data_IF_433695563488
#
_entry.id   IF_433695563488
#
_cell.length_a   1.000
_cell.length_b   1.000
_cell.length_c   1.000
_cell.angle_alpha   90.00
_cell.angle_beta   90.00
_cell.angle_gamma   90.00
#
_symmetry.space_group_name_H-M   'P 1'
#
loop_
_entity.id
_entity.type
_entity.pdbx_description
1 polymer ?
#
# COMPACT_ATOMS: atom_id res chain seq x y z
N UNK A 1 31.99 8.06 6.36
CA UNK A 1 30.35 8.64 7.13
C UNK A 1 29.93 9.19 6.12
N UNK A 2 29.36 8.51 5.36
CA UNK A 2 28.25 8.81 4.19
C UNK A 2 26.70 9.28 4.60
N UNK A 3 26.91 10.52 4.61
CA UNK A 3 25.44 11.59 4.40
C UNK A 3 24.58 10.61 2.88
N UNK A 4 23.48 10.43 2.94
CA UNK A 4 22.71 9.55 2.24
C UNK A 4 21.66 10.99 2.13
N UNK A 5 21.81 11.94 1.83
CA UNK A 5 20.95 13.08 1.37
C UNK A 5 20.42 12.53 -0.18
N UNK A 6 19.49 11.57 -0.10
CA UNK A 6 18.83 10.88 -1.32
C UNK A 6 17.89 11.14 -1.56
N UNK A 7 16.61 11.70 -2.36
CA UNK A 7 14.89 11.96 -2.26
C UNK A 7 14.73 10.18 -2.47
N UNK A 8 13.64 9.92 -1.67
CA UNK A 8 13.30 8.50 -1.89
C UNK A 8 12.25 8.64 -2.75
N UNK A 9 12.78 9.23 -4.04
CA UNK A 9 11.53 9.77 -5.66
C UNK A 9 11.19 8.44 -5.73
N UNK A 10 10.23 7.69 -6.29
CA UNK A 10 9.27 7.68 -6.96
C UNK A 10 9.90 5.55 -7.63
N UNK A 11 10.10 5.26 -6.59
CA UNK A 11 9.36 3.33 -6.89
C UNK A 11 8.40 3.33 -6.63
N UNK A 12 8.05 3.00 -8.55
CA UNK A 12 6.30 2.75 -8.81
C UNK A 12 6.11 1.41 -9.22
N UNK A 13 5.12 0.85 -8.24
CA UNK A 13 4.65 -0.05 -7.85
C UNK A 13 3.52 -0.39 -9.11
N UNK A 14 3.20 -1.50 -9.17
CA UNK A 14 1.77 -2.08 -10.08
C UNK A 14 0.89 -3.32 -9.17
N UNK A 15 -0.33 -3.08 -8.74
CA UNK A 15 -0.39 -3.41 -7.73
C UNK A 15 -1.84 -4.81 -8.75
N UNK A 16 -1.46 -5.86 -9.14
CA UNK A 16 -2.37 -6.36 -9.67
C UNK A 16 -3.39 -7.12 -9.33
N UNK A 17 -4.46 -7.77 -9.79
CA UNK A 17 -5.45 -8.68 -8.79
C UNK A 17 -4.75 -10.11 -8.67
N UNK A 18 -5.03 -10.56 -7.42
CA UNK A 18 -4.58 -11.98 -7.21
C UNK A 18 -5.69 -12.65 -6.65
N UNK A 19 -6.30 -13.83 -6.64
CA UNK A 19 -7.44 -14.14 -6.41
C UNK A 19 -8.55 -13.68 -5.03
N UNK A 20 -9.63 -13.62 -5.07
CA UNK A 20 -10.60 -13.66 -4.32
C UNK A 20 -11.63 -11.80 -4.38
N UNK A 21 -11.30 -11.44 -5.12
CA UNK A 21 -11.36 -9.99 -5.16
C UNK A 21 -12.48 -9.44 -6.12
N UNK A 22 -13.30 -10.05 -6.62
CA UNK A 22 -14.52 -9.47 -7.52
C UNK A 22 -14.67 -8.14 -7.78
N UNK A 23 -14.93 -7.37 -6.61
CA UNK A 23 -15.65 -6.29 -6.70
C UNK A 23 -14.58 -5.15 -6.85
N UNK A 24 -13.01 -5.33 -7.23
CA UNK A 24 -11.84 -4.74 -7.80
C UNK A 24 -11.26 -5.41 -8.62
N UNK A 25 -11.84 -6.21 -9.04
CA UNK A 25 -11.19 -6.82 -10.76
C UNK A 25 -10.82 -6.25 -11.35
N UNK A 26 -12.02 -5.17 -12.07
CA UNK A 26 -12.50 -4.32 -12.58
C UNK A 26 -11.34 -3.00 -12.76
N UNK A 27 -10.88 -2.46 -11.30
CA UNK A 27 -9.43 -1.79 -11.29
C UNK A 27 -8.52 -1.61 -10.87
N UNK A 28 -8.05 -3.06 -11.38
CA UNK A 28 -7.04 -3.16 -11.36
C UNK A 28 -6.56 -3.76 -12.78
N UNK A 29 -5.19 -4.00 -13.26
CA UNK A 29 -4.11 -3.30 -12.50
C UNK A 29 -4.07 -1.65 -12.18
N UNK A 30 -3.60 -1.22 -10.79
CA UNK A 30 -3.65 -0.19 -10.63
C UNK A 30 -1.87 0.66 -10.51
N UNK A 31 -1.13 1.62 -10.65
CA UNK A 31 0.01 1.70 -11.33
C UNK A 31 0.05 3.13 -9.49
N UNK A 32 1.23 2.88 -8.97
CA UNK A 32 1.44 3.37 -7.73
C UNK A 32 2.40 4.33 -7.55
N UNK A 33 2.92 4.87 -6.57
CA UNK A 33 4.12 5.60 -6.41
C UNK A 33 4.43 5.53 -5.21
N UNK A 34 5.46 5.12 -4.16
CA UNK A 34 5.61 4.54 -2.90
C UNK A 34 5.95 6.15 -2.60
N UNK A 35 5.11 6.44 -1.11
CA UNK A 35 5.26 7.69 -0.51
C UNK A 35 6.02 7.34 0.32
N UNK A 36 5.93 6.87 1.45
CA UNK A 36 6.49 6.75 3.15
C UNK A 36 6.03 5.10 3.30
N UNK A 37 7.19 5.08 4.41
CA UNK A 37 6.96 4.02 5.21
C UNK A 37 5.83 4.08 6.18
N UNK A 38 5.08 2.91 6.77
CA UNK A 38 3.54 3.82 7.68
C UNK A 38 3.88 2.71 8.83
N UNK A 39 4.28 3.64 10.38
CA UNK A 39 4.13 2.99 11.61
C UNK A 39 2.57 2.11 12.46
N UNK A 40 2.57 1.04 12.42
CA UNK A 40 1.39 0.34 12.35
C UNK A 40 1.08 0.17 14.22
N UNK A 41 0.26 0.64 15.11
CA UNK A 41 0.63 0.15 16.14
C UNK A 41 0.38 -1.41 16.24
N UNK A 42 -0.70 -2.04 15.83
CA UNK A 42 -0.87 -3.44 16.31
C UNK A 42 -0.96 -4.28 14.93
N UNK A 43 0.53 -4.10 14.55
CA UNK A 43 1.01 -5.02 13.44
C UNK A 43 2.40 -4.34 13.34
N UNK A 44 3.45 -6.11 13.20
CA UNK A 44 4.42 -6.17 13.43
C UNK A 44 5.46 -5.84 11.89
N UNK A 45 4.90 -5.98 11.03
CA UNK A 45 4.75 -6.08 9.68
C UNK A 45 5.54 -4.22 8.91
N UNK A 46 6.54 -4.41 8.08
CA UNK A 46 6.32 -3.74 7.24
C UNK A 46 5.61 -2.94 6.44
N UNK A 47 4.80 -1.47 6.91
CA UNK A 47 3.82 -1.36 6.43
C UNK A 47 4.53 0.09 4.98
N UNK A 48 3.70 0.42 4.45
CA UNK A 48 4.68 1.28 3.23
C UNK A 48 2.41 1.92 2.21
N UNK A 49 2.94 3.04 2.62
CA UNK A 49 1.94 4.06 1.79
C UNK A 49 2.10 4.43 0.43
N UNK A 50 1.36 4.04 -0.26
CA UNK A 50 0.91 4.38 -2.01
C UNK A 50 0.45 5.72 -2.29
N UNK A 51 0.90 5.97 -3.26
CA UNK A 51 -0.10 7.41 -3.87
C UNK A 51 -0.32 6.11 -5.32
N UNK A 52 -1.83 6.42 -5.64
CA UNK A 52 -2.63 5.91 -6.59
C UNK A 52 -2.47 6.51 -7.69
N UNK A 53 -2.02 5.95 -8.85
CA UNK A 53 -2.30 6.98 -10.23
C UNK A 53 -3.55 6.97 -10.66
N UNK A 54 -4.23 6.39 -10.27
CA UNK A 54 -6.10 6.23 -10.52
C UNK A 54 -6.66 5.67 -9.02
N UNK A 55 -7.42 6.59 -8.41
CA UNK A 55 -7.94 6.30 -7.39
C UNK A 55 -8.77 4.71 -7.22
N UNK A 56 -8.63 4.04 -5.85
CA UNK A 56 -9.59 2.92 -6.06
C UNK A 56 -11.06 3.34 -5.76
N UNK A 57 -12.20 3.10 -6.15
CA UNK A 57 -13.66 3.18 -5.54
C UNK A 57 -13.80 1.90 -4.85
N UNK A 58 -14.41 1.90 -3.43
CA UNK A 58 -14.82 1.12 -2.86
C UNK A 58 -15.86 1.34 -2.26
N UNK A 59 -17.22 0.75 -2.14
CA UNK A 59 -18.02 0.93 -1.20
C UNK A 59 -19.08 2.33 -2.24
N UNK A 60 -18.76 3.04 -2.55
CA UNK A 60 -18.86 4.31 -3.47
C UNK A 60 -17.86 5.51 -2.63
N UNK A 61 -16.70 4.83 -2.02
CA UNK A 61 -16.06 6.10 -1.99
C UNK A 61 -14.60 6.14 -2.84
N UNK A 62 -14.11 7.51 -2.67
CA UNK A 62 -12.66 7.10 -3.65
C UNK A 62 -11.45 6.84 -2.54
N UNK A 63 -10.70 6.44 -2.58
CA UNK A 63 -9.40 6.49 -1.85
C UNK A 63 -7.98 6.75 -3.27
N UNK A 64 -7.49 7.56 -3.08
CA UNK A 64 -6.30 7.71 -3.73
C UNK A 64 -5.12 6.95 -3.07
N UNK A 65 -5.18 5.92 -2.06
CA UNK A 65 -3.98 5.88 -1.69
C UNK A 65 -4.21 4.86 -1.21
N UNK A 66 -3.39 3.90 -1.47
CA UNK A 66 -3.41 2.35 -0.28
C UNK A 66 -2.14 2.02 0.56
N UNK A 67 -2.42 1.63 1.44
CA UNK A 67 -0.98 1.06 2.28
C UNK A 67 -1.15 -0.77 2.03
N UNK A 68 -0.14 -0.91 1.88
CA UNK A 68 0.52 -2.18 1.52
C UNK A 68 1.57 -2.83 2.84
N UNK A 69 1.32 -3.74 2.80
CA UNK A 69 2.68 -5.00 3.49
C UNK A 69 2.56 -5.92 2.82
N UNK A 70 3.71 -6.96 3.22
CA UNK A 70 3.77 -8.06 2.77
C UNK A 70 3.25 -8.88 3.26
N UNK A 71 2.52 -10.01 3.28
CA UNK A 71 1.72 -11.00 3.78
C UNK A 71 2.43 -12.05 4.54
N UNK A 72 4.24 -12.50 4.00
CA UNK A 72 5.03 -13.23 4.15
C UNK A 72 6.07 -12.59 5.43
N UNK A 73 6.36 -12.53 6.58
CA UNK A 73 7.29 -12.13 7.55
C UNK A 73 8.62 -12.32 6.23
N UNK A 74 9.66 -10.90 6.24
CA UNK A 74 10.60 -11.38 6.03
C UNK A 74 10.61 -11.06 4.37
N UNK A 75 9.69 -10.76 3.74
CA UNK A 75 9.84 -11.58 2.68
C UNK A 75 9.35 -9.73 2.31
N UNK A 76 10.23 -9.02 1.07
CA UNK A 76 10.42 -7.40 0.56
C UNK A 76 9.10 -7.59 -0.54
N UNK A 77 8.66 -6.17 -0.87
CA UNK A 77 7.87 -5.81 -1.43
C UNK A 77 8.31 -5.59 -2.74
N UNK A 78 9.70 -5.35 -2.62
CA UNK A 78 10.28 -5.21 -3.93
C UNK A 78 11.04 -5.80 -4.40
N UNK A 79 11.00 -6.12 -6.04
CA UNK A 79 11.44 -7.19 -6.42
C UNK A 79 11.14 -7.86 -7.56
N UNK A 80 12.38 -8.85 -8.12
CA UNK A 80 11.49 -8.94 -10.15
C UNK A 80 10.41 -9.99 -9.57
N UNK A 81 10.11 -10.56 -8.54
CA UNK A 81 8.75 -11.12 -8.09
C UNK A 81 7.25 -10.65 -7.77
N UNK A 82 6.27 -11.20 -8.15
CA UNK A 82 5.36 -10.83 -7.61
C UNK A 82 5.25 -11.40 -6.04
N UNK A 83 4.90 -10.50 -5.60
CA UNK A 83 4.40 -10.81 -3.86
C UNK A 83 3.01 -10.75 -3.09
N UNK A 84 2.51 -11.63 -3.00
CA UNK A 84 1.41 -11.45 -2.27
C UNK A 84 1.62 -10.24 -0.76
N UNK A 85 0.64 -9.26 -0.57
CA UNK A 85 0.63 -8.10 0.04
C UNK A 85 -1.13 -8.23 0.48
N UNK A 86 -0.65 -7.50 1.75
CA UNK A 86 -2.49 -6.80 2.51
C UNK A 86 -2.25 -5.42 1.80
N UNK A 87 -4.02 -5.45 1.26
CA UNK A 87 -4.26 -4.11 0.44
C UNK A 87 -5.25 -3.66 1.70
N UNK A 88 -4.80 -2.05 2.33
CA UNK A 88 -5.68 -1.10 3.05
C UNK A 88 -5.91 0.27 2.38
N UNK A 89 -7.15 0.95 2.11
CA UNK A 89 -7.46 1.78 1.15
C UNK A 89 -7.57 3.01 2.67
N UNK A 90 -6.93 4.33 1.73
CA UNK A 90 -6.43 5.40 2.75
C UNK A 90 -7.27 6.52 1.99
N UNK A 91 -7.67 7.55 2.43
CA UNK A 91 -8.36 8.36 2.21
C UNK A 91 -7.59 9.32 2.40
N UNK A 92 -7.28 10.55 1.14
CA UNK A 92 -6.27 11.36 0.76
C UNK A 92 -6.11 12.21 1.97
N UNK A 93 -4.90 12.16 2.87
CA UNK A 93 -4.44 13.00 4.21
C UNK A 93 -5.04 12.42 5.61
N UNK A 94 -5.14 11.16 5.46
CA UNK A 94 -5.48 10.17 6.54
C UNK A 94 -4.22 9.69 7.57
N UNK A 95 -3.11 8.86 6.52
CA UNK A 95 -2.18 8.51 6.67
C UNK A 95 -1.03 9.73 6.61
N UNK A 96 0.27 9.97 7.80
CA UNK A 96 1.33 11.07 7.94
C UNK A 96 2.49 10.30 8.17
N UNK A 97 3.99 10.63 7.64
CA UNK A 97 4.63 9.69 8.25
C UNK A 97 5.37 9.81 9.36
N UNK A 98 4.39 10.67 10.41
CA UNK A 98 5.23 10.42 12.14
C UNK A 98 3.71 10.09 12.68
N UNK A 99 2.90 9.42 12.11
CA UNK A 99 1.83 9.04 12.98
C UNK A 99 1.96 7.22 12.87
N UNK A 100 1.58 6.85 13.92
CA UNK A 100 1.15 5.56 14.24
C UNK A 100 -0.49 5.57 14.21
N UNK A 101 -1.01 4.74 13.28
CA UNK A 101 -1.86 4.08 13.27
C UNK A 101 -2.73 2.61 13.46
N UNK A 102 -3.71 2.14 13.17
CA UNK A 102 -4.14 0.88 13.41
C UNK A 102 -4.77 0.02 11.95
N UNK A 103 -3.87 -0.72 11.35
CA UNK A 103 -4.67 -1.44 10.67
C UNK A 103 -6.39 -1.57 10.31
N UNK A 104 -7.30 -2.16 11.58
CA UNK A 104 -8.45 -1.79 11.95
C UNK A 104 -8.87 -0.34 11.27
N UNK A 105 -8.39 0.61 11.11
CA UNK A 105 -9.32 2.47 10.88
C UNK A 105 -9.00 2.21 9.29
N UNK A 106 -9.04 1.06 8.58
CA UNK A 106 -9.07 1.24 7.29
C UNK A 106 -9.26 0.41 6.39
N UNK A 107 -10.45 -0.16 5.43
CA UNK A 107 -11.15 -0.70 5.06
C UNK A 107 -9.90 -2.00 4.00
N UNK A 108 -10.17 -3.15 4.61
CA UNK A 108 -9.18 -4.14 4.32
C UNK A 108 -9.98 -4.99 3.10
N UNK A 109 -9.41 -4.85 1.75
CA UNK A 109 -9.83 -4.72 0.58
C UNK A 109 -8.99 -6.06 0.06
N UNK A 110 -8.10 -6.40 -0.31
CA UNK A 110 -7.16 -7.76 -0.91
C UNK A 110 -6.50 -8.33 -0.15
N UNK A 111 -5.81 -9.20 -0.91
CA UNK A 111 -4.88 -9.95 -0.47
C UNK A 111 -4.29 -10.18 -2.17
N UNK A 112 -3.20 -9.38 -2.35
CA UNK A 112 -2.93 -9.58 -4.13
C UNK A 112 -1.36 -9.80 -4.11
#
# INVERSE_FOLDING_TARGET
MFTQVGSRREMRVRISYFDHNEALASQLPVLATLAHEVSMTDSGLAWFLLQLDVPIVYQGVEYPQAIVASRWNGVRLWGAAPVSAHLLLAASGSVTADQAVSVSSFPHVAWC
#
